data_IF_273665887059
#
_entry.id   IF_273665887059
#
_cell.length_a   1.000
_cell.length_b   1.000
_cell.length_c   1.000
_cell.angle_alpha   90.00
_cell.angle_beta   90.00
_cell.angle_gamma   90.00
#
_symmetry.space_group_name_H-M   'P 1'
#
loop_
_entity.id
_entity.type
_entity.pdbx_description
1 polymer ?
#
# COMPACT_ATOMS: atom_id res chain seq x y z
N UNK A 1 -4.17 19.15 -2.74
CA UNK A 1 -4.40 17.42 -1.51
C UNK A 1 -5.64 17.81 -0.88
N UNK A 2 -6.28 17.08 -1.03
CA UNK A 2 -8.12 16.85 -0.92
C UNK A 2 -7.99 15.83 0.47
N UNK A 3 -8.86 16.35 1.52
CA UNK A 3 -9.37 15.48 2.57
C UNK A 3 -9.88 14.18 1.78
N UNK A 4 -10.05 12.88 1.66
CA UNK A 4 -10.28 12.09 1.42
C UNK A 4 -11.96 11.38 2.34
N UNK A 5 -12.06 11.37 3.21
CA UNK A 5 -12.88 11.45 4.67
C UNK A 5 -14.22 11.07 3.95
N UNK A 6 -14.95 12.19 3.70
CA UNK A 6 -16.21 12.55 3.08
C UNK A 6 -16.30 11.56 1.81
N UNK A 7 -15.85 11.74 0.99
CA UNK A 7 -15.75 10.51 -0.32
C UNK A 7 -15.33 9.38 -0.20
N UNK A 8 -14.43 8.77 0.65
CA UNK A 8 -14.39 7.94 0.90
C UNK A 8 -16.01 6.78 1.95
N UNK A 9 -16.17 7.92 3.00
CA UNK A 9 -17.53 7.12 3.58
C UNK A 9 -18.72 7.41 2.64
N UNK A 10 -18.79 8.33 1.94
CA UNK A 10 -19.96 8.58 0.72
C UNK A 10 -19.98 7.45 -0.60
N UNK A 11 -18.67 6.35 -0.80
CA UNK A 11 -18.84 5.63 -1.78
C UNK A 11 -18.19 6.69 -3.30
N UNK A 12 -17.98 7.85 -2.55
CA UNK A 12 -17.58 8.51 -4.10
C UNK A 12 -15.90 8.06 -4.24
N UNK A 13 -14.83 7.66 -3.55
CA UNK A 13 -13.61 6.94 -3.61
C UNK A 13 -14.18 5.21 -3.32
N UNK A 14 -13.46 4.59 -4.51
CA UNK A 14 -13.29 3.23 -4.11
C UNK A 14 -12.33 2.99 -5.00
N UNK A 15 -11.93 1.20 -4.14
CA UNK A 15 -10.51 0.11 -4.22
C UNK A 15 -10.13 0.51 -5.62
N UNK A 16 -11.56 0.25 -6.50
CA UNK A 16 -11.39 -0.86 -7.84
C UNK A 16 -11.36 0.53 -8.92
N UNK A 17 -11.65 1.50 -8.38
CA UNK A 17 -11.85 2.80 -9.39
C UNK A 17 -10.40 3.77 -9.02
N UNK A 18 -10.32 4.06 -8.14
CA UNK A 18 -9.60 5.00 -7.98
C UNK A 18 -8.06 4.65 -6.72
N UNK A 19 -8.33 3.55 -6.94
CA UNK A 19 -6.86 2.44 -6.27
C UNK A 19 -6.68 2.43 -4.80
N UNK A 20 -7.80 3.13 -3.75
CA UNK A 20 -7.39 3.09 -2.46
C UNK A 20 -8.64 3.14 -1.45
N UNK A 21 -9.01 2.09 -0.25
CA UNK A 21 -10.30 2.23 0.52
C UNK A 21 -9.72 2.46 1.63
N UNK A 22 -11.09 3.12 3.13
CA UNK A 22 -10.20 3.17 3.85
C UNK A 22 -11.28 2.38 4.44
N UNK A 23 -10.47 0.96 5.57
CA UNK A 23 -10.73 0.05 6.11
C UNK A 23 -10.83 0.25 7.91
N UNK A 24 -12.22 0.00 8.83
CA UNK A 24 -11.55 -0.18 10.48
C UNK A 24 -11.37 -1.40 10.44
N UNK A 25 -9.74 -1.37 11.16
CA UNK A 25 -9.35 -2.68 11.74
C UNK A 25 -8.32 -2.16 13.38
N UNK A 26 -9.07 -2.45 13.98
CA UNK A 26 -8.71 -2.96 15.40
C UNK A 26 -7.91 -4.13 15.63
N UNK A 27 -6.42 -4.07 16.15
CA UNK A 27 -5.29 -5.34 15.88
C UNK A 27 -4.81 -5.50 17.83
N UNK A 28 -5.36 -6.61 17.52
CA UNK A 28 -4.48 -7.55 18.81
C UNK A 28 -2.96 -7.32 18.91
N UNK A 29 -1.77 -7.02 18.49
CA UNK A 29 -0.54 -6.25 18.24
C UNK A 29 -0.60 -5.87 19.13
N UNK A 30 0.38 -6.34 20.39
CA UNK A 30 1.21 -5.34 21.64
C UNK A 30 2.08 -4.58 21.38
N UNK A 31 2.74 -5.17 20.59
CA UNK A 31 4.42 -4.22 19.89
C UNK A 31 4.34 -4.37 18.42
N UNK A 32 4.06 -3.18 17.84
CA UNK A 32 4.44 -2.77 16.32
C UNK A 32 5.59 -3.00 16.06
N UNK A 33 6.81 -2.66 16.88
CA UNK A 33 8.58 -2.97 17.29
C UNK A 33 9.10 -4.71 17.42
N UNK A 34 7.88 -5.25 17.70
CA UNK A 34 8.51 -6.87 18.00
C UNK A 34 7.88 -7.36 16.47
N UNK A 35 8.91 -8.41 15.56
CA UNK A 35 8.44 -8.74 14.03
C UNK A 35 7.79 -9.83 14.50
N UNK A 36 7.95 -10.59 15.50
CA UNK A 36 7.33 -12.10 16.12
C UNK A 36 5.44 -11.63 16.12
N UNK A 37 5.72 -10.76 16.70
CA UNK A 37 4.07 -10.27 17.54
C UNK A 37 3.26 -9.64 15.67
N UNK A 38 4.55 -9.24 15.41
CA UNK A 38 3.70 -8.68 13.45
C UNK A 38 3.13 -9.89 13.16
N UNK A 39 4.38 -11.03 12.82
CA UNK A 39 4.05 -12.23 11.76
C UNK A 39 3.04 -13.12 12.59
N UNK A 40 2.50 -13.25 14.02
CA UNK A 40 2.27 -14.19 14.52
C UNK A 40 0.70 -13.71 14.82
N UNK A 41 0.81 -12.47 15.27
CA UNK A 41 -0.81 -11.41 14.92
C UNK A 41 -1.49 -11.26 13.79
N UNK A 42 -0.32 -9.95 13.54
CA UNK A 42 -0.98 -8.70 12.29
C UNK A 42 -1.14 -9.56 10.99
N UNK A 43 -0.29 -10.43 10.76
CA UNK A 43 -0.51 -11.20 9.48
C UNK A 43 -1.89 -11.75 9.20
N UNK A 44 -2.33 -12.56 10.15
CA UNK A 44 -3.51 -13.03 10.00
C UNK A 44 -4.88 -12.35 9.90
N UNK A 45 -4.55 -11.30 10.22
CA UNK A 45 -5.43 -10.01 10.55
C UNK A 45 -5.44 -9.29 9.10
N UNK A 46 -4.36 -8.95 8.66
CA UNK A 46 -4.23 -8.71 7.37
C UNK A 46 -4.85 -9.55 6.23
N UNK A 47 -4.30 -10.70 6.60
CA UNK A 47 -5.08 -11.89 5.69
C UNK A 47 -6.41 -11.90 5.50
N UNK A 48 -7.00 -11.70 6.47
CA UNK A 48 -8.60 -12.16 6.86
C UNK A 48 -9.32 -10.72 6.29
N UNK A 49 -8.28 -9.54 6.41
CA UNK A 49 -9.36 -8.19 6.16
C UNK A 49 -8.99 -7.91 4.56
N UNK A 50 -7.72 -8.20 4.11
CA UNK A 50 -7.81 -8.22 2.76
C UNK A 50 -8.58 -9.30 1.53
N UNK A 51 -8.67 -10.29 2.47
CA UNK A 51 -9.67 -11.08 1.47
C UNK A 51 -10.83 -10.62 1.86
N UNK A 52 -11.46 -10.37 2.78
CA UNK A 52 -12.54 -9.77 2.67
C UNK A 52 -13.42 -8.83 2.17
N UNK A 53 -12.27 -7.66 2.11
CA UNK A 53 -11.98 -6.43 1.50
C UNK A 53 -12.55 -6.17 -0.30
N UNK A 54 -11.42 -7.82 -0.50
CA UNK A 54 -11.00 -7.95 -2.09
C UNK A 54 -12.07 -9.12 -2.66
N UNK A 55 -12.21 -10.07 -1.95
CA UNK A 55 -13.03 -11.05 -2.61
C UNK A 55 -12.01 -12.19 -3.17
N UNK A 56 -10.56 -12.02 -2.52
CA UNK A 56 -9.73 -12.84 -3.01
C UNK A 56 -9.86 -14.31 -2.83
N UNK A 57 -9.10 -15.34 -3.37
CA UNK A 57 -9.08 -16.76 -2.75
C UNK A 57 -7.81 -17.33 -2.06
N UNK A 58 -6.63 -16.29 -2.06
CA UNK A 58 -5.47 -16.67 -1.53
C UNK A 58 -5.21 -15.52 -1.54
N UNK A 59 -4.28 -14.99 0.08
CA UNK A 59 -3.67 -13.69 0.33
C UNK A 59 -2.79 -14.33 0.69
N UNK A 60 -1.44 -13.93 0.52
CA UNK A 60 -0.20 -14.23 0.71
C UNK A 60 0.81 -13.03 0.94
N UNK A 61 1.31 -12.81 2.38
CA UNK A 61 2.04 -11.85 3.01
C UNK A 61 3.76 -11.86 2.70
N UNK A 62 4.00 -10.87 1.94
CA UNK A 62 5.52 -10.50 1.85
C UNK A 62 6.20 -10.39 2.24
N UNK A 63 6.10 -8.96 2.66
CA UNK A 63 6.97 -8.44 3.77
C UNK A 63 5.94 -7.57 4.39
N UNK A 64 6.73 -6.56 5.93
CA UNK A 64 6.42 -5.87 5.99
C UNK A 64 7.36 -4.59 6.08
N UNK A 65 7.02 -2.91 6.34
CA UNK A 65 8.18 -1.98 7.02
C UNK A 65 7.05 -1.33 8.04
N UNK A 66 7.97 -1.35 9.46
CA UNK A 66 7.39 -0.51 10.20
C UNK A 66 8.25 0.59 9.68
N UNK A 67 7.92 2.01 9.95
CA UNK A 67 8.33 3.30 9.93
C UNK A 67 7.99 4.58 11.05
N UNK A 68 9.23 4.85 11.85
CA UNK A 68 8.86 5.87 13.37
C UNK A 68 9.78 7.25 12.80
N UNK A 69 10.28 7.81 13.82
CA UNK A 69 11.46 8.92 13.54
C UNK A 69 12.73 8.38 13.48
N UNK A 70 12.96 7.16 12.94
CA UNK A 70 14.05 6.73 12.44
C UNK A 70 14.39 7.16 11.13
N UNK A 71 15.54 8.23 10.96
CA UNK A 71 16.01 8.32 9.56
C UNK A 71 17.18 7.78 9.08
N UNK A 72 17.90 6.61 9.87
CA UNK A 72 19.31 5.76 9.69
C UNK A 72 19.38 5.36 8.56
N UNK A 73 18.06 4.62 7.86
CA UNK A 73 17.93 4.14 6.71
C UNK A 73 16.56 4.86 5.52
N UNK A 74 17.18 4.54 4.28
CA UNK A 74 16.43 5.12 3.54
C UNK A 74 14.95 4.44 3.68
N UNK A 75 15.34 3.40 3.42
CA UNK A 75 14.18 1.92 3.69
C UNK A 75 13.21 2.18 4.50
N UNK A 76 13.65 2.97 5.99
CA UNK A 76 12.79 2.90 7.31
C UNK A 76 12.37 4.27 7.50
N UNK A 77 13.22 5.56 6.76
CA UNK A 77 12.59 7.15 7.04
C UNK A 77 11.06 6.94 6.31
N UNK A 78 10.40 7.98 6.30
CA UNK A 78 9.32 8.54 5.47
C UNK A 78 9.35 8.62 4.04
N UNK A 79 9.24 7.77 3.26
CA UNK A 79 9.13 7.96 1.46
C UNK A 79 8.37 9.59 0.72
N UNK A 80 9.72 10.20 1.08
CA UNK A 80 9.19 11.76 0.41
C UNK A 80 9.33 11.65 -0.72
N UNK A 81 8.97 10.99 -1.75
CA UNK A 81 9.11 11.21 -3.28
C UNK A 81 7.50 10.29 -4.04
N UNK A 82 6.73 10.68 -5.03
CA UNK A 82 5.88 9.93 -5.92
C UNK A 82 6.37 8.41 -6.06
N UNK A 83 5.79 7.62 -5.70
CA UNK A 83 5.98 5.84 -6.34
C UNK A 83 4.83 5.38 -6.29
N UNK A 84 4.93 3.79 -7.07
CA UNK A 84 4.56 2.64 -6.76
C UNK A 84 5.46 1.77 -6.56
N UNK A 85 4.98 1.21 -5.72
CA UNK A 85 6.21 -0.14 -5.68
C UNK A 85 6.86 -1.16 -6.41
N UNK A 86 5.84 -1.49 -7.60
CA UNK A 86 5.99 -2.56 -8.35
C UNK A 86 5.39 -1.94 -9.74
N UNK A 87 6.40 -2.39 -10.58
CA UNK A 87 6.35 -1.91 -12.11
C UNK A 87 5.47 -2.55 -12.88
N UNK A 88 4.46 -1.85 -13.73
CA UNK A 88 3.57 -2.22 -15.10
C UNK A 88 3.73 -2.89 -15.72
N UNK A 89 5.51 -3.01 -15.65
CA UNK A 89 5.72 -3.95 -17.38
C UNK A 89 5.87 -5.73 -16.41
N UNK A 90 5.29 -5.88 -17.25
CA UNK A 90 4.67 -8.16 -17.16
C UNK A 90 4.08 -8.20 -15.57
N UNK A 91 3.08 -7.66 -15.87
CA UNK A 91 2.70 -7.76 -14.13
C UNK A 91 2.78 -9.30 -13.47
N UNK A 92 2.20 -10.18 -14.57
CA UNK A 92 2.42 -11.60 -13.89
C UNK A 92 3.69 -12.31 -13.33
N UNK A 93 4.95 -11.57 -13.91
CA UNK A 93 6.26 -11.61 -13.94
C UNK A 93 6.30 -11.50 -11.66
N UNK A 94 5.78 -10.58 -11.82
CA UNK A 94 5.62 -9.88 -10.29
C UNK A 94 5.17 -11.63 -9.27
N UNK A 95 4.30 -11.70 -9.79
CA UNK A 95 3.27 -13.28 -9.27
C UNK A 95 4.17 -14.30 -9.32
N UNK A 96 5.09 -14.58 -10.63
CA UNK A 96 5.72 -15.91 -10.51
C UNK A 96 6.61 -15.81 -9.38
N UNK A 97 7.76 -14.78 -9.85
CA UNK A 97 8.80 -14.57 -8.87
C UNK A 97 7.92 -14.56 -7.27
N UNK A 98 6.80 -13.92 -6.67
CA UNK A 98 6.56 -14.16 -5.84
C UNK A 98 6.11 -15.59 -4.99
N UNK A 99 5.58 -16.15 -5.88
CA UNK A 99 4.56 -17.59 -5.86
C UNK A 99 6.44 -18.78 -5.45
N UNK A 100 7.17 -18.58 -6.74
CA UNK A 100 8.63 -19.00 -6.71
C UNK A 100 9.35 -19.02 -5.51
N UNK A 101 9.53 -17.56 -4.62
CA UNK A 101 9.94 -17.99 -3.53
C UNK A 101 9.67 -18.71 -2.31
N UNK A 102 8.22 -18.65 -2.47
CA UNK A 102 7.42 -19.55 -1.65
C UNK A 102 7.12 -20.93 -2.04
N UNK A 103 8.05 -21.53 -2.86
CA UNK A 103 8.07 -22.78 -3.23
C UNK A 103 6.62 -23.38 -3.61
N UNK A 104 5.74 -22.33 -3.85
CA UNK A 104 4.26 -22.93 -4.72
C UNK A 104 4.81 -23.30 -6.64
N UNK A 105 3.85 -24.37 -6.88
CA UNK A 105 4.10 -24.58 -8.35
C UNK A 105 3.65 -23.26 -8.95
N UNK A 106 4.27 -22.64 -10.05
CA UNK A 106 3.67 -21.92 -11.00
C UNK A 106 2.64 -22.53 -12.17
N UNK A 107 2.31 -23.68 -12.24
CA UNK A 107 0.84 -24.59 -13.48
C UNK A 107 0.03 -24.27 -12.28
N UNK A 108 -0.17 -24.41 -11.03
CA UNK A 108 -1.77 -24.34 -10.62
C UNK A 108 -2.18 -22.69 -10.58
N UNK A 109 -1.29 -21.81 -10.97
CA UNK A 109 -1.67 -20.41 -10.83
C UNK A 109 -1.54 -19.81 -12.36
N UNK A 110 -1.69 -20.76 -13.23
CA UNK A 110 -1.15 -20.16 -14.41
C UNK A 110 -2.03 -19.10 -15.52
N UNK A 111 -3.71 -19.91 -14.83
CA UNK A 111 -4.67 -19.01 -15.38
C UNK A 111 -5.81 -18.00 -14.23
N UNK A 112 -4.53 -17.70 -13.21
CA UNK A 112 -4.94 -17.15 -12.11
C UNK A 112 -4.96 -15.61 -12.11
N UNK A 113 -5.49 -15.15 -11.76
CA UNK A 113 -5.67 -13.54 -11.78
C UNK A 113 -4.81 -12.66 -10.22
N UNK A 114 -4.16 -11.77 -10.07
CA UNK A 114 -3.62 -11.65 -9.28
C UNK A 114 -3.59 -9.74 -9.34
N UNK A 115 -3.40 -9.47 -7.64
CA UNK A 115 -3.53 -8.27 -7.71
C UNK A 115 -2.46 -8.01 -6.03
N UNK A 116 -1.95 -6.46 -6.09
CA UNK A 116 -0.76 -6.47 -4.89
C UNK A 116 -1.39 -5.54 -4.41
N UNK A 117 -1.75 -5.33 -2.93
CA UNK A 117 -1.65 -4.35 -2.32
C UNK A 117 -1.21 -4.04 -1.17
N UNK A 118 -0.80 -2.95 -0.52
CA UNK A 118 -0.32 -2.33 0.91
C UNK A 118 -1.16 -1.49 1.86
N UNK A 119 -1.34 -2.84 2.62
CA UNK A 119 -2.13 -1.99 3.69
C UNK A 119 -1.31 -0.91 4.40
N UNK A 120 -1.66 0.17 5.10
CA UNK A 120 -0.83 1.46 5.65
C UNK A 120 -1.77 1.78 6.88
N UNK A 121 -1.17 1.24 8.07
CA UNK A 121 -1.91 1.39 9.44
C UNK A 121 -0.90 2.14 10.51
N UNK A 122 -1.57 3.29 10.62
CA UNK A 122 -0.56 3.76 12.03
C UNK A 122 -1.07 3.68 13.43
N UNK A 123 -0.18 3.48 14.29
CA UNK A 123 -0.09 2.38 15.69
C UNK A 123 0.41 3.82 16.48
N UNK A 124 0.24 3.37 18.13
CA UNK A 124 0.52 4.01 18.91
C UNK A 124 -0.11 5.52 19.48
N UNK A 125 -0.63 6.16 17.86
CA UNK A 125 -1.26 7.21 17.92
C UNK A 125 -2.07 7.81 16.97
N UNK A 126 -2.38 9.08 16.48
CA UNK A 126 -2.79 9.74 15.52
C UNK A 126 -1.89 10.33 14.28
N UNK A 127 -1.76 9.35 12.87
CA UNK A 127 -0.89 10.15 12.03
C UNK A 127 -1.19 11.84 11.48
N UNK A 128 -0.59 12.83 12.31
CA UNK A 128 -0.63 13.98 11.90
C UNK A 128 0.67 14.29 11.37
N UNK A 129 1.51 14.21 11.81
CA UNK A 129 3.19 14.39 10.67
C UNK A 129 3.15 13.34 9.95
N UNK A 130 4.25 13.92 9.08
CA UNK A 130 4.42 12.96 7.62
C UNK A 130 3.05 11.87 7.48
N UNK A 131 1.65 12.40 7.43
CA UNK A 131 0.72 11.41 6.93
C UNK A 131 1.43 11.15 5.27
N UNK A 132 -0.36 10.15 4.91
CA UNK A 132 0.31 9.28 3.73
C UNK A 132 -0.61 10.20 2.79
N UNK A 133 -0.19 10.55 1.71
CA UNK A 133 -0.62 11.09 0.64
C UNK A 133 -1.10 9.84 -0.28
N UNK A 134 -2.22 9.64 -1.61
CA UNK A 134 -2.33 9.05 -2.35
C UNK A 134 -2.90 9.82 -3.51
N UNK A 135 -2.51 9.18 -4.80
CA UNK A 135 -3.06 9.38 -6.03
C UNK A 135 -4.42 9.42 -6.25
N UNK A 136 -5.58 9.65 -6.84
CA UNK A 136 -6.70 8.57 -7.60
C UNK A 136 -6.34 8.11 -9.19
N UNK A 137 -6.33 7.30 -8.39
CA UNK A 137 -5.73 5.89 -10.06
C UNK A 137 -6.41 6.09 -11.28
N UNK A 138 -8.01 6.81 -11.24
CA UNK A 138 -8.66 7.49 -12.22
C UNK A 138 -8.41 8.64 -12.90
N UNK A 139 -7.34 9.23 -12.52
CA UNK A 139 -6.54 10.54 -12.85
C UNK A 139 -5.25 10.28 -13.39
N UNK A 140 -4.84 8.74 -13.15
CA UNK A 140 -3.23 8.61 -14.15
C UNK A 140 -3.66 8.03 -15.05
N UNK A 141 -2.84 8.23 -15.85
CA UNK A 141 -2.51 7.95 -17.36
C UNK A 141 -1.59 6.73 -17.15
N UNK A 142 -2.21 5.46 -17.85
CA UNK A 142 -0.89 4.43 -17.90
C UNK A 142 0.33 4.72 -18.56
N UNK A 143 0.25 5.12 -19.64
CA UNK A 143 1.33 6.05 -20.61
C UNK A 143 2.26 7.06 -20.41
N UNK A 144 1.72 7.35 -18.68
CA UNK A 144 2.63 8.88 -18.05
C UNK A 144 3.61 7.69 -16.98
N UNK A 145 3.46 6.71 -16.51
CA UNK A 145 3.93 5.60 -15.16
C UNK A 145 5.09 5.26 -15.88
N UNK A 146 6.69 5.27 -15.26
CA UNK A 146 7.65 4.88 -16.07
C UNK A 146 8.22 4.07 -15.09
N UNK A 147 8.89 3.51 -15.69
CA UNK A 147 9.95 2.29 -14.62
C UNK A 147 11.21 2.58 -14.06
N UNK A 148 11.74 2.72 -12.64
CA UNK A 148 12.66 2.89 -12.33
C UNK A 148 13.45 1.73 -11.67
N UNK A 149 14.54 1.88 -11.83
CA UNK A 149 15.59 1.08 -10.88
C UNK A 149 15.99 1.38 -9.91
N UNK A 150 15.65 0.38 -8.80
CA UNK A 150 15.65 0.79 -7.05
C UNK A 150 16.56 -0.51 -6.70
N UNK A 151 17.83 0.18 -6.12
CA UNK A 151 18.77 -0.89 -5.77
C UNK A 151 18.89 -0.96 -4.17
N UNK A 152 17.05 -1.28 -3.59
CA UNK A 152 17.66 -1.32 -2.22
C UNK A 152 17.42 -2.59 -1.52
N UNK A 153 18.37 -3.17 -0.50
CA UNK A 153 18.51 -4.00 0.03
C UNK A 153 19.51 -5.06 -0.79
N UNK A 154 20.30 -4.05 -1.72
CA UNK A 154 21.49 -5.02 -2.81
C UNK A 154 20.96 -5.93 -3.63
N UNK A 155 19.76 -5.52 -3.83
CA UNK A 155 19.03 -6.27 -5.02
C UNK A 155 18.32 -5.41 -5.98
N UNK A 156 17.87 -5.57 -7.59
CA UNK A 156 18.05 -5.14 -8.45
C UNK A 156 16.50 -4.76 -8.73
N UNK A 157 15.50 -3.74 -7.94
CA UNK A 157 14.00 -4.11 -8.58
C UNK A 157 13.29 -2.74 -9.13
N UNK A 158 12.49 -3.23 -10.05
CA UNK A 158 11.74 -2.73 -10.67
C UNK A 158 10.53 -1.56 -10.20
N UNK A 159 10.55 -0.54 -9.75
CA UNK A 159 9.54 0.28 -9.20
C UNK A 159 9.13 1.18 -9.94
N UNK A 160 7.68 1.75 -10.15
CA UNK A 160 7.02 2.86 -11.18
C UNK A 160 6.67 4.26 -10.69
N UNK A 161 6.80 5.38 -11.38
CA UNK A 161 6.61 6.38 -11.01
C UNK A 161 5.92 7.09 -11.94
N UNK A 162 4.43 8.06 -12.23
CA UNK A 162 3.73 8.82 -12.77
C UNK A 162 5.02 9.95 -12.66
N UNK A 163 4.89 10.97 -14.14
CA UNK A 163 5.53 11.55 -14.23
C UNK A 163 4.61 12.98 -13.57
N UNK A 164 5.14 13.91 -13.42
CA UNK A 164 4.20 15.06 -13.39
C UNK A 164 2.92 15.50 -13.99
N UNK A 165 1.64 15.56 -13.71
CA UNK A 165 0.80 16.22 -14.11
C UNK A 165 -0.52 16.82 -13.55
N UNK A 166 -0.66 18.00 -13.72
CA UNK A 166 -1.09 18.92 -12.96
C UNK A 166 -2.82 18.73 -12.82
N UNK A 167 -3.01 17.69 -13.34
CA UNK A 167 -4.69 16.38 -13.84
C UNK A 167 -4.55 15.64 -12.09
N UNK A 168 -3.40 15.48 -12.08
CA UNK A 168 -3.38 14.42 -10.23
C UNK A 168 -4.28 14.96 -9.66
N UNK A 169 -4.99 13.89 -9.00
CA UNK A 169 -5.98 14.47 -8.17
C UNK A 169 -5.26 13.78 -6.82
N UNK A 170 -4.49 14.56 -5.89
CA UNK A 170 -3.88 13.75 -4.62
C UNK A 170 -5.20 14.02 -3.02
N UNK A 171 -5.35 12.73 -2.90
CA UNK A 171 -5.99 13.06 -1.25
C UNK A 171 -5.20 12.21 0.06
N UNK A 172 -5.75 12.21 0.89
CA UNK A 172 -5.03 11.58 2.39
C UNK A 172 -5.93 11.45 3.60
N UNK A 173 -5.87 10.65 4.20
CA UNK A 173 -7.40 10.88 5.59
C UNK A 173 -6.76 11.72 6.76
N UNK A 174 -6.82 12.71 7.28
CA UNK A 174 -6.32 13.80 8.10
C UNK A 174 -6.15 12.87 9.59
N UNK A 175 -5.11 13.20 10.21
CA UNK A 175 -5.55 12.44 11.50
C UNK A 175 -5.77 11.15 11.53
N UNK A 176 -5.76 10.56 10.62
CA UNK A 176 -5.64 8.78 10.57
C UNK A 176 -5.63 8.19 12.53
N UNK A 177 -6.43 7.58 12.53
CA UNK A 177 -6.10 7.02 14.55
C UNK A 177 -5.93 5.45 13.90
N UNK A 178 -5.15 4.79 15.01
CA UNK A 178 -4.71 3.53 14.90
C UNK A 178 -5.67 2.42 14.76
N UNK A 179 -7.18 2.89 14.55
CA UNK A 179 -8.30 1.83 14.10
C UNK A 179 -8.70 1.63 13.03
N UNK A 180 -7.85 2.69 12.00
CA UNK A 180 -8.10 3.11 10.50
C UNK A 180 -6.52 2.73 9.93
N UNK A 181 -7.24 1.66 8.66
CA UNK A 181 -5.97 1.43 7.98
C UNK A 181 -6.38 1.38 6.55
N UNK A 182 -5.38 2.09 5.42
CA UNK A 182 -5.27 2.99 4.36
C UNK A 182 -5.58 1.67 3.32
N UNK A 183 -5.60 0.71 2.70
CA UNK A 183 -5.92 -0.49 1.84
C UNK A 183 -5.61 0.07 0.05
N UNK A 184 -4.41 0.11 -0.03
CA UNK A 184 -3.76 0.78 -1.14
C UNK A 184 -3.53 -0.09 -2.50
N UNK A 185 -3.82 -0.06 -4.02
CA UNK A 185 -3.34 -0.99 -5.07
C UNK A 185 -1.96 -0.76 -5.28
N UNK A 186 -1.34 -1.74 -5.75
CA UNK A 186 0.03 -1.65 -6.02
C UNK A 186 0.03 -1.93 -7.67
N UNK A 187 -0.04 -3.17 -7.90
CA UNK A 187 -0.71 -3.74 -9.18
C UNK A 187 -2.22 -4.71 -9.34
N UNK A 188 -2.83 -4.69 -10.19
CA UNK A 188 -3.82 -5.76 -10.45
C UNK A 188 -4.11 -6.22 -11.79
N UNK A 189 -3.86 -7.28 -12.01
CA UNK A 189 -3.71 -7.97 -13.58
C UNK A 189 -5.00 -7.99 -13.94
N UNK A 190 -6.31 -7.64 -13.14
CA UNK A 190 -7.86 -7.66 -13.69
C UNK A 190 -8.48 -6.55 -14.44
N UNK A 191 -9.08 -7.00 -15.75
CA UNK A 191 -9.86 -5.84 -16.49
C UNK A 191 -10.70 -5.33 -15.76
N UNK A 192 -10.82 -3.90 -15.80
CA UNK A 192 -11.97 -2.87 -15.46
C UNK A 192 -11.30 -2.54 -14.60
N UNK A 193 -10.42 -2.42 -13.45
CA UNK A 193 -10.30 -2.00 -12.61
C UNK A 193 -8.82 -0.94 -12.32
N UNK A 194 -8.55 -0.04 -10.96
CA UNK A 194 -7.32 0.19 -11.43
C UNK A 194 -6.09 -0.44 -10.63
N UNK A 195 -5.05 -0.34 -11.75
CA UNK A 195 -3.91 -0.91 -11.73
C UNK A 195 -3.19 -0.88 -10.61
N UNK A 196 -3.36 0.56 -10.02
CA UNK A 196 -1.70 1.11 -9.10
C UNK A 196 -2.48 2.41 -8.31
N UNK A 197 -1.88 3.01 -7.49
CA UNK A 197 -2.33 3.74 -6.26
C UNK A 197 -0.49 4.47 -6.12
N UNK A 198 -0.30 5.38 -6.53
CA UNK A 198 0.71 6.06 -6.49
C UNK A 198 0.43 7.38 -4.64
N UNK A 199 1.61 6.74 -4.00
CA UNK A 199 1.68 7.59 -3.20
C UNK A 199 2.96 7.70 -2.47
N UNK A 200 2.70 9.05 -1.31
CA UNK A 200 3.93 9.72 -0.93
C UNK A 200 3.45 9.53 0.63
N UNK A 201 4.61 10.27 1.27
CA UNK A 201 4.38 11.25 2.95
C UNK A 201 4.81 12.65 2.37
N UNK A 202 4.62 13.10 2.78
CA UNK A 202 4.38 15.05 3.16
C UNK A 202 4.64 15.79 4.30
N UNK A 203 5.11 16.78 4.41
CA UNK A 203 5.11 18.02 5.70
C UNK A 203 3.60 18.43 5.57
N UNK A 204 2.68 18.27 6.81
CA UNK A 204 1.44 18.53 6.65
C UNK A 204 1.53 19.66 7.54
N UNK A 205 1.37 21.28 6.86
CA UNK A 205 1.08 22.01 7.43
C UNK A 205 0.40 22.64 8.67
N UNK A 206 -0.69 21.97 8.65
CA UNK A 206 -2.03 21.92 9.56
C UNK A 206 -1.73 20.75 10.69
N UNK A 207 -0.81 19.90 11.14
CA UNK A 207 -0.10 19.20 11.77
C UNK A 207 0.26 20.20 13.04
N UNK A 208 -0.40 19.92 14.23
CA UNK A 208 0.53 20.73 15.43
C UNK A 208 1.83 20.39 15.69
N UNK A 209 2.37 21.45 16.08
CA UNK A 209 4.02 21.71 16.53
C UNK A 209 4.08 20.79 17.47
N UNK A 210 3.50 20.58 18.33
CA UNK A 210 3.69 19.58 19.51
C UNK A 210 3.33 17.97 18.60
N UNK A 211 2.64 17.85 18.23
CA UNK A 211 2.12 16.53 17.35
C UNK A 211 3.37 16.00 17.35
N UNK A 212 3.26 14.19 17.78
CA UNK A 212 4.43 13.23 17.69
C UNK A 212 4.50 12.97 16.40
N UNK A 213 6.06 12.63 16.36
CA UNK A 213 6.28 11.54 15.03
C UNK A 213 5.36 10.42 14.86
N UNK A 214 5.12 10.64 13.30
CA UNK A 214 4.12 9.54 13.02
C UNK A 214 5.08 7.60 13.51
N UNK A 215 4.11 6.95 13.63
CA UNK A 215 4.01 5.73 13.54
C UNK A 215 3.43 4.57 12.78
N UNK A 216 3.85 3.95 11.85
CA UNK A 216 2.60 3.45 10.81
C UNK A 216 3.76 2.23 10.27
N UNK A 217 2.60 0.73 10.41
CA UNK A 217 3.15 -0.25 9.86
C UNK A 217 2.82 -0.41 8.27
N UNK A 218 3.23 -0.75 7.22
CA UNK A 218 3.36 -1.36 6.01
C UNK A 218 3.11 -2.83 5.45
N UNK A 219 1.71 -3.31 5.13
CA UNK A 219 2.07 -4.91 4.98
C UNK A 219 1.76 -5.06 3.21
N UNK A 220 2.48 -5.29 2.72
CA UNK A 220 2.70 -5.77 1.18
C UNK A 220 1.96 -7.12 1.28
N UNK A 221 1.04 -7.42 0.38
CA UNK A 221 -0.07 -8.34 0.06
C UNK A 221 -0.07 -8.53 -1.40
N UNK A 222 -0.03 -10.01 -1.61
CA UNK A 222 -0.30 -10.73 -2.92
C UNK A 222 -1.21 -11.50 -2.77
N UNK A 223 -2.59 -10.54 -3.70
CA UNK A 223 -3.87 -11.60 -3.79
C UNK A 223 -3.94 -12.13 -5.01
N UNK A 224 -4.34 -13.27 -4.70
CA UNK A 224 -5.32 -14.20 -6.34
C UNK A 224 -6.48 -14.18 -6.01
N UNK A 225 -7.05 -14.48 -6.86
CA UNK A 225 -8.37 -14.53 -7.48
C UNK A 225 -8.41 -15.39 -8.96
N UNK A 226 -9.77 -16.25 -8.89
CA UNK A 226 -9.84 -16.46 -9.82
C UNK A 226 -9.92 -15.83 -11.24
N UNK A 227 -9.69 -16.39 -12.70
CA UNK A 227 -9.95 -16.13 -13.51
C UNK A 227 -11.21 -15.23 -14.09
#
# INVERSE_FOLDING_TARGET
>A
MHDARAALVNGEIELDTNGFALLRHESAVRDFRDDDDIRTVYYPEMEALVGAATGAEEIFIVQHVVRTEDTSDFNKAYARFLHCDYTLHDPRDTARRALSRRDLPLADYADREFAWYNTWQPFDHRAEKNPLAVVDASTVDPGEVLDYHYTGYGATGRSAMPLYNPGHRFYYVPRMAPHELLLMKQLDTRSGRSTLCPHTSFDNPASDDDAPPRRSIEVRVMAVFDP
#
